data_IF_484675957255
#
_entry.id   IF_484675957255
#
_cell.length_a   1.000
_cell.length_b   1.000
_cell.length_c   1.000
_cell.angle_alpha   90.00
_cell.angle_beta   90.00
_cell.angle_gamma   90.00
#
_symmetry.space_group_name_H-M   'P 1'
#
loop_
_entity.id
_entity.type
_entity.pdbx_description
1 polymer ?
#
# COMPACT_ATOMS: atom_id res chain seq x y z
N UNK A 1 -6.74 -25.36 13.20
CA UNK A 1 -7.50 -27.11 12.84
C UNK A 1 -7.55 -27.55 11.54
N UNK A 2 -7.52 -26.56 10.29
CA UNK A 2 -7.64 -26.88 9.10
C UNK A 2 -7.32 -28.33 8.39
N UNK A 3 -5.77 -28.19 8.98
CA UNK A 3 -4.91 -29.04 8.15
C UNK A 3 -4.45 -30.34 9.22
N UNK A 4 -5.21 -30.74 10.29
CA UNK A 4 -4.66 -31.82 11.14
C UNK A 4 -5.53 -33.27 10.67
N UNK A 5 -4.52 -34.03 9.59
CA UNK A 5 -4.70 -35.13 9.46
C UNK A 5 -3.98 -35.75 10.51
N UNK A 6 -4.81 -36.31 11.41
CA UNK A 6 -3.78 -36.69 12.88
C UNK A 6 -2.73 -37.92 12.12
N UNK A 7 -2.91 -38.62 10.67
CA UNK A 7 -1.95 -39.48 10.29
C UNK A 7 -0.95 -39.03 9.11
N UNK A 8 -0.67 -37.33 8.91
CA UNK A 8 -0.18 -36.78 8.11
C UNK A 8 0.93 -36.38 8.95
N UNK A 9 2.47 -36.27 7.99
CA UNK A 9 3.54 -35.53 8.02
C UNK A 9 3.00 -34.05 7.41
N UNK A 10 3.66 -32.98 8.35
CA UNK A 10 3.43 -31.86 8.00
C UNK A 10 4.67 -30.95 8.26
N UNK A 11 5.05 -29.98 7.14
CA UNK A 11 6.48 -29.14 7.88
C UNK A 11 5.97 -27.75 8.16
N UNK A 12 6.84 -27.28 9.39
CA UNK A 12 6.05 -25.75 9.64
C UNK A 12 7.68 -24.93 8.99
N UNK A 13 7.38 -23.49 8.27
CA UNK A 13 7.98 -22.71 7.92
C UNK A 13 7.98 -22.00 8.99
N UNK A 14 8.93 -21.04 9.31
CA UNK A 14 8.84 -19.51 9.96
C UNK A 14 9.99 -18.92 10.14
N UNK A 15 9.78 -17.85 10.04
CA UNK A 15 10.59 -16.96 10.26
C UNK A 15 10.01 -16.17 11.64
N UNK A 16 10.92 -16.16 12.99
CA UNK A 16 10.52 -15.06 14.26
C UNK A 16 10.92 -13.59 14.05
N UNK A 17 11.98 -13.60 13.08
CA UNK A 17 12.43 -12.02 12.62
C UNK A 17 11.90 -11.64 11.64
N UNK A 18 10.54 -12.24 11.36
CA UNK A 18 9.82 -11.46 10.70
C UNK A 18 8.19 -11.59 11.67
N UNK A 19 8.12 -11.84 12.71
CA UNK A 19 7.08 -11.59 13.39
C UNK A 19 6.95 -9.70 13.89
N UNK A 20 6.23 -9.30 12.80
CA UNK A 20 5.64 -7.40 13.00
C UNK A 20 4.70 -7.47 14.07
N UNK A 21 4.45 -8.55 14.54
CA UNK A 21 2.66 -7.90 15.42
C UNK A 21 3.36 -8.24 17.35
N UNK A 22 4.45 -8.05 17.54
CA UNK A 22 5.22 -8.28 18.44
C UNK A 22 5.06 -9.39 19.52
N UNK A 23 4.28 -10.34 19.00
CA UNK A 23 3.83 -11.18 19.80
C UNK A 23 4.89 -12.34 20.47
N UNK A 24 4.69 -12.40 21.25
CA UNK A 24 5.41 -13.33 22.17
C UNK A 24 5.11 -14.70 21.69
N UNK A 25 5.86 -15.27 20.47
CA UNK A 25 6.17 -16.33 20.09
C UNK A 25 7.02 -16.93 21.11
N UNK A 26 6.55 -17.57 22.41
CA UNK A 26 6.80 -18.69 22.90
C UNK A 26 7.35 -20.19 22.04
N UNK A 27 8.06 -20.98 21.70
CA UNK A 27 8.52 -21.95 20.91
C UNK A 27 7.22 -23.09 21.30
N UNK A 28 6.78 -22.58 22.69
CA UNK A 28 6.37 -23.70 23.68
C UNK A 28 4.44 -23.61 23.43
N UNK A 29 4.09 -22.64 21.96
CA UNK A 29 2.94 -21.95 22.00
C UNK A 29 2.49 -22.97 21.13
N UNK A 30 3.14 -23.01 20.15
CA UNK A 30 2.78 -23.92 19.17
C UNK A 30 2.91 -25.29 19.78
N UNK A 31 1.71 -25.75 19.85
CA UNK A 31 1.81 -27.21 20.31
C UNK A 31 1.28 -28.09 19.17
N UNK A 32 2.88 -27.99 18.30
CA UNK A 32 3.13 -29.16 17.08
C UNK A 32 4.09 -30.17 17.89
N UNK A 33 3.96 -31.22 17.83
CA UNK A 33 5.03 -32.40 18.04
C UNK A 33 5.67 -32.37 17.00
N UNK A 34 6.46 -31.11 16.73
CA UNK A 34 7.44 -31.09 15.68
C UNK A 34 8.81 -31.73 16.28
N UNK A 35 8.96 -32.97 15.83
CA UNK A 35 10.04 -33.48 16.00
C UNK A 35 11.47 -32.95 14.89
N UNK A 36 12.47 -32.31 15.54
CA UNK A 36 13.49 -31.39 15.14
C UNK A 36 13.11 -30.28 14.64
N UNK A 37 14.20 -29.43 15.11
CA UNK A 37 13.94 -27.90 14.47
C UNK A 37 15.28 -27.97 13.03
N UNK A 38 15.32 -27.53 12.41
CA UNK A 38 16.22 -27.61 11.19
C UNK A 38 16.27 -26.20 10.93
N UNK A 39 17.30 -25.81 10.29
CA UNK A 39 17.44 -24.10 10.00
C UNK A 39 17.46 -24.42 8.06
N UNK A 40 17.35 -23.39 7.53
CA UNK A 40 18.13 -23.16 6.41
C UNK A 40 18.95 -22.41 6.38
N UNK A 41 20.26 -22.83 5.92
CA UNK A 41 21.45 -22.17 6.10
C UNK A 41 21.60 -21.32 4.84
N UNK A 42 20.74 -21.31 3.18
CA UNK A 42 20.89 -20.85 2.53
C UNK A 42 19.82 -19.97 2.13
N UNK A 43 20.64 -19.00 1.69
CA UNK A 43 19.51 -18.03 1.02
C UNK A 43 19.73 -18.42 -0.71
N UNK A 44 18.77 -18.86 -0.94
CA UNK A 44 18.32 -18.83 -2.24
C UNK A 44 17.69 -18.01 -3.24
N UNK A 45 17.21 -17.13 -2.38
CA UNK A 45 15.79 -15.82 -2.64
C UNK A 45 15.88 -14.94 -3.27
N UNK A 46 17.15 -13.95 -2.31
CA UNK A 46 17.98 -12.68 -2.36
C UNK A 46 19.43 -12.44 -2.97
N UNK A 47 19.71 -11.90 -3.65
CA UNK A 47 20.75 -11.55 -4.23
C UNK A 47 21.97 -11.14 -2.83
N UNK A 48 23.44 -11.80 -2.64
CA UNK A 48 24.28 -11.62 -1.50
C UNK A 48 23.73 -10.13 -0.98
N UNK A 49 24.02 -9.04 -1.88
CA UNK A 49 23.92 -7.61 -1.26
C UNK A 49 23.00 -7.71 -0.34
N UNK A 50 21.63 -7.90 -0.87
CA UNK A 50 20.14 -8.16 0.31
C UNK A 50 20.49 -8.74 0.95
N UNK A 51 20.83 -10.08 0.83
CA UNK A 51 21.13 -10.97 2.27
C UNK A 51 21.96 -10.15 2.90
N UNK A 52 23.36 -9.56 2.79
CA UNK A 52 24.36 -9.12 3.31
C UNK A 52 23.28 -8.02 4.25
N UNK A 53 22.61 -7.00 3.58
CA UNK A 53 22.24 -5.88 4.13
C UNK A 53 21.21 -6.49 5.89
N UNK A 54 20.74 -8.12 5.29
CA UNK A 54 19.51 -8.74 6.10
C UNK A 54 20.21 -8.87 7.36
N UNK A 55 21.81 -10.23 6.87
CA UNK A 55 22.32 -9.98 8.47
C UNK A 55 23.09 -8.90 9.00
N UNK A 56 23.47 -7.99 8.53
CA UNK A 56 24.13 -7.01 8.91
C UNK A 56 22.23 -6.14 9.53
N UNK A 57 21.73 -6.04 9.32
CA UNK A 57 20.74 -5.41 10.13
C UNK A 57 20.16 -6.16 10.95
N UNK A 58 20.49 -7.44 11.45
CA UNK A 58 20.12 -8.65 12.48
C UNK A 58 21.26 -8.60 13.56
N UNK A 59 22.72 -8.20 13.22
CA UNK A 59 23.60 -7.94 14.09
C UNK A 59 23.68 -6.63 14.70
N UNK A 60 23.20 -5.43 14.08
CA UNK A 60 23.12 -3.87 14.65
C UNK A 60 21.94 -3.90 14.99
N UNK A 61 21.05 -4.10 14.73
CA UNK A 61 19.54 -3.47 14.43
C UNK A 61 18.67 -4.67 15.85
N UNK A 62 19.15 -5.60 15.51
CA UNK A 62 18.37 -6.89 16.55
C UNK A 62 18.73 -7.10 17.89
N UNK A 63 20.43 -6.60 17.20
CA UNK A 63 21.14 -7.27 18.39
C UNK A 63 21.17 -8.46 19.18
N UNK A 64 21.13 -8.89 21.00
CA UNK A 64 20.71 -9.73 21.56
C UNK A 64 19.13 -10.11 21.19
N UNK A 65 18.44 -9.83 20.35
CA UNK A 65 17.01 -10.46 20.42
C UNK A 65 16.89 -11.29 19.68
N UNK A 66 17.47 -11.58 18.55
CA UNK A 66 17.51 -12.47 17.96
C UNK A 66 18.79 -13.28 17.49
N UNK A 67 19.46 -14.19 17.15
CA UNK A 67 20.10 -15.38 16.87
C UNK A 67 20.40 -14.87 15.34
N UNK A 68 21.92 -14.52 14.71
CA UNK A 68 21.71 -14.11 13.67
C UNK A 68 22.27 -15.19 13.04
N UNK A 69 20.88 -15.69 11.61
CA UNK A 69 21.62 -16.58 10.37
C UNK A 69 23.39 -16.51 10.01
N UNK A 70 23.66 -17.97 9.96
CA UNK A 70 25.09 -17.77 9.45
C UNK A 70 24.37 -18.13 8.02
N UNK A 71 24.94 -16.92 6.86
CA UNK A 71 24.54 -17.50 5.83
C UNK A 71 26.36 -17.71 5.25
N UNK A 72 26.75 -17.79 5.89
CA UNK A 72 29.06 -18.26 5.60
C UNK A 72 29.28 -18.82 4.47
N UNK A 73 28.25 -19.77 4.52
CA UNK A 73 28.60 -20.79 3.01
C UNK A 73 28.01 -20.09 1.92
N UNK A 74 28.36 -19.39 1.25
CA UNK A 74 28.87 -18.36 0.01
C UNK A 74 27.36 -18.49 -1.02
N UNK A 75 26.92 -17.72 -1.31
CA UNK A 75 26.52 -17.40 -2.81
C UNK A 75 24.84 -17.57 -2.62
N UNK A 76 24.57 -16.82 -3.58
CA UNK A 76 23.13 -16.75 -3.79
C UNK A 76 23.01 -17.83 -4.79
N UNK A 77 22.51 -19.08 -4.89
CA UNK A 77 22.37 -20.26 -5.63
C UNK A 77 20.62 -20.11 -6.11
N UNK A 78 20.69 -20.08 -7.93
CA UNK A 78 18.94 -20.78 -8.20
C UNK A 78 19.11 -22.13 -8.01
N UNK A 79 17.32 -22.29 -8.09
CA UNK A 79 16.88 -24.00 -7.36
C UNK A 79 17.48 -24.71 -8.16
N UNK A 80 18.97 -24.86 -8.73
CA UNK A 80 19.16 -25.60 -9.59
C UNK A 80 20.98 -25.53 -9.31
N UNK A 81 21.00 -24.46 -8.05
CA UNK A 81 22.56 -24.96 -7.43
C UNK A 81 24.02 -24.07 -8.56
N UNK A 82 23.07 -23.28 -9.42
CA UNK A 82 23.79 -22.25 -10.27
C UNK A 82 24.01 -20.84 -9.64
N UNK A 83 25.42 -20.65 -9.48
CA UNK A 83 25.69 -18.96 -9.04
C UNK A 83 24.99 -17.66 -9.58
N UNK A 84 23.99 -17.31 -9.14
CA UNK A 84 23.75 -16.07 -9.82
C UNK A 84 24.26 -14.92 -10.07
N UNK A 85 24.70 -14.54 -11.48
CA UNK A 85 26.00 -14.29 -12.11
C UNK A 85 25.07 -12.36 -11.67
N UNK A 86 24.59 -12.12 -11.50
CA UNK A 86 23.72 -10.47 -11.70
C UNK A 86 24.02 -10.17 -10.33
N UNK A 87 24.82 -9.15 -10.49
CA UNK A 87 24.92 -8.48 -9.40
C UNK A 87 23.80 -7.48 -9.10
N UNK A 88 23.06 -7.67 -7.87
CA UNK A 88 22.27 -6.62 -7.44
C UNK A 88 22.50 -5.36 -7.04
N UNK A 89 21.41 -4.08 -6.83
CA UNK A 89 21.63 -2.69 -6.37
C UNK A 89 21.47 -2.50 -5.21
N UNK A 90 22.00 -2.37 -4.44
CA UNK A 90 21.24 -1.47 -3.03
C UNK A 90 21.74 0.16 -2.88
N UNK A 91 20.61 0.98 -2.56
CA UNK A 91 20.77 2.18 -2.61
C UNK A 91 20.25 2.98 -1.18
N UNK A 92 20.41 3.74 -0.99
CA UNK A 92 19.61 4.54 0.71
C UNK A 92 19.53 6.08 -0.15
N UNK A 93 18.47 6.64 0.39
CA UNK A 93 18.36 7.88 -0.18
C UNK A 93 17.28 8.62 1.08
N UNK A 94 17.72 10.08 1.45
CA UNK A 94 17.16 10.00 2.61
C UNK A 94 16.03 11.99 2.61
N UNK A 95 15.01 11.98 2.27
CA UNK A 95 14.07 13.05 1.71
C UNK A 95 13.97 13.75 3.22
N UNK A 96 14.57 15.30 3.14
CA UNK A 96 14.36 16.10 4.57
C UNK A 96 12.75 16.42 4.48
N UNK A 97 11.90 16.79 3.49
CA UNK A 97 10.99 17.25 3.19
C UNK A 97 9.63 15.87 3.68
N UNK A 98 9.30 15.63 4.76
CA UNK A 98 8.24 14.14 4.79
C UNK A 98 6.93 14.81 4.51
N UNK A 99 6.57 15.67 3.84
CA UNK A 99 5.35 15.80 3.29
C UNK A 99 5.46 15.90 1.76
N UNK A 100 6.72 15.96 0.92
CA UNK A 100 6.55 16.48 -0.78
C UNK A 100 6.37 14.88 -1.40
N UNK A 101 5.51 14.03 -1.62
CA UNK A 101 5.28 13.28 -1.94
C UNK A 101 5.97 13.52 -4.03
N UNK A 102 5.76 14.55 -4.28
CA UNK A 102 6.15 14.66 -6.12
C UNK A 102 7.39 14.53 -5.76
N UNK A 103 8.30 14.99 -5.00
CA UNK A 103 10.17 14.32 -4.72
C UNK A 103 9.75 12.62 -4.42
N UNK A 104 9.14 12.63 -3.65
CA UNK A 104 9.32 10.96 -3.80
C UNK A 104 8.60 10.39 -4.82
N UNK A 105 7.84 10.55 -5.76
CA UNK A 105 7.06 9.91 -6.95
C UNK A 105 8.58 10.74 -8.10
N UNK A 106 9.34 11.37 -8.00
CA UNK A 106 10.01 11.89 -8.76
C UNK A 106 11.10 10.96 -8.51
N UNK A 107 11.98 10.91 -7.56
CA UNK A 107 12.84 9.64 -7.18
C UNK A 107 12.57 8.18 -7.14
N UNK A 108 11.04 7.87 -7.11
CA UNK A 108 10.74 6.73 -7.65
C UNK A 108 11.20 6.46 -9.20
N UNK A 109 10.33 6.68 -9.99
CA UNK A 109 10.44 7.22 -10.95
C UNK A 109 11.92 7.45 -12.05
N UNK A 110 12.85 7.83 -11.56
CA UNK A 110 14.05 8.63 -11.88
C UNK A 110 14.85 7.33 -11.45
N UNK A 111 14.37 6.13 -10.63
CA UNK A 111 14.92 5.37 -10.57
C UNK A 111 14.50 3.84 -11.34
N UNK A 112 13.13 3.85 -11.41
CA UNK A 112 12.94 2.88 -12.54
C UNK A 112 13.36 3.10 -13.92
N UNK A 113 13.21 4.37 -14.37
CA UNK A 113 13.52 4.46 -15.38
C UNK A 113 14.83 4.39 -16.16
N UNK A 114 15.59 4.84 -15.10
CA UNK A 114 17.16 4.89 -15.30
C UNK A 114 17.99 3.38 -15.03
N UNK A 115 17.37 2.43 -14.58
CA UNK A 115 17.86 1.14 -13.61
C UNK A 115 17.20 0.14 -14.08
N UNK A 116 15.94 0.38 -14.16
CA UNK A 116 14.82 -0.37 -14.00
C UNK A 116 14.31 -0.97 -15.30
N UNK A 117 15.31 -0.26 -16.83
CA UNK A 117 14.60 -0.08 -18.01
C UNK A 117 14.25 -1.63 -18.64
N UNK A 118 14.77 -2.49 -18.19
CA UNK A 118 14.35 -3.73 -18.58
C UNK A 118 13.38 -4.99 -17.91
N UNK A 119 12.87 -4.11 -16.60
CA UNK A 119 12.32 -4.83 -15.78
C UNK A 119 10.73 -4.30 -16.15
N UNK A 120 9.93 -5.94 -15.97
CA UNK A 120 8.52 -5.81 -15.96
C UNK A 120 8.00 -4.93 -14.41
N UNK A 121 7.15 -4.10 -15.01
CA UNK A 121 6.35 -3.59 -13.61
C UNK A 121 5.83 -4.34 -13.00
N UNK A 122 5.22 -5.78 -13.27
CA UNK A 122 5.24 -6.34 -12.62
C UNK A 122 6.15 -6.74 -11.14
N UNK A 123 7.72 -6.85 -11.63
CA UNK A 123 8.80 -7.41 -11.00
C UNK A 123 9.01 -6.09 -9.94
N UNK A 124 8.61 -5.04 -10.09
CA UNK A 124 8.69 -3.66 -9.04
C UNK A 124 7.46 -3.54 -8.02
N UNK A 125 8.08 -3.72 -6.74
CA UNK A 125 7.31 -3.58 -5.42
C UNK A 125 7.42 -1.85 -4.67
N UNK A 126 6.96 -1.07 -4.26
CA UNK A 126 7.20 -0.18 -3.64
C UNK A 126 6.26 -0.04 -2.31
N UNK A 127 6.98 -0.42 -0.78
CA UNK A 127 6.83 -1.02 0.25
C UNK A 127 6.84 0.43 0.95
N UNK A 128 5.90 0.54 2.01
CA UNK A 128 5.96 1.28 2.99
C UNK A 128 4.95 0.95 4.26
N UNK A 129 5.36 1.47 5.46
CA UNK A 129 4.34 1.29 6.49
C UNK A 129 2.96 1.13 6.68
N UNK A 130 2.25 2.48 6.62
CA UNK A 130 1.05 2.72 6.55
C UNK A 130 0.70 2.95 5.49
N UNK A 131 -1.27 2.54 5.40
CA UNK A 131 -1.95 2.80 4.31
C UNK A 131 -2.44 4.27 4.07
N UNK A 132 -1.78 5.27 4.83
CA UNK A 132 -1.99 6.70 4.64
C UNK A 132 -1.10 7.03 3.69
N UNK A 133 -0.12 7.20 4.04
CA UNK A 133 1.20 7.68 3.04
C UNK A 133 0.98 7.11 1.40
N UNK A 134 0.50 5.34 1.89
CA UNK A 134 0.61 4.54 0.44
C UNK A 134 -0.73 5.03 -0.38
N UNK A 135 -1.85 5.35 -0.16
CA UNK A 135 -2.25 5.83 -0.49
C UNK A 135 -2.64 7.19 -1.21
N UNK A 136 -2.02 8.21 -0.94
CA UNK A 136 -1.87 9.54 -1.02
C UNK A 136 -0.68 9.38 -2.26
N UNK A 137 0.21 8.44 -2.26
CA UNK A 137 1.27 8.14 -2.95
C UNK A 137 0.80 7.66 -4.08
N UNK A 138 -0.07 6.47 -4.15
CA UNK A 138 -0.01 5.33 -5.12
C UNK A 138 -1.21 6.66 -6.05
N UNK A 139 -2.21 7.37 -5.61
CA UNK A 139 -3.13 7.86 -6.14
C UNK A 139 -2.08 9.21 -7.06
N UNK A 140 -1.23 9.76 -6.73
CA UNK A 140 -0.33 11.01 -6.85
C UNK A 140 0.08 10.34 -8.34
N UNK A 141 1.35 8.75 -8.00
CA UNK A 141 1.87 7.89 -8.68
C UNK A 141 0.90 7.38 -9.91
N UNK A 142 0.02 7.37 -10.43
CA UNK A 142 -0.88 6.81 -11.38
C UNK A 142 -1.41 8.00 -11.81
N UNK A 143 -1.78 9.29 -11.26
CA UNK A 143 -2.38 10.46 -11.79
C UNK A 143 -1.11 10.95 -12.63
N UNK A 144 0.15 11.10 -12.20
CA UNK A 144 1.29 11.65 -12.41
C UNK A 144 2.36 10.70 -14.13
N UNK A 145 1.85 9.37 -13.79
CA UNK A 145 2.37 8.48 -14.56
C UNK A 145 1.52 7.93 -15.91
N UNK A 146 0.28 8.85 -15.86
CA UNK A 146 -1.22 8.32 -16.37
C UNK A 146 -1.42 7.11 -16.79
N UNK A 147 -1.46 6.01 -15.74
CA UNK A 147 -1.26 4.91 -15.44
C UNK A 147 -2.94 4.74 -15.31
N UNK A 148 -3.40 3.53 -16.29
CA UNK A 148 -5.06 3.52 -16.27
C UNK A 148 -5.22 1.54 -15.97
N UNK A 149 -4.94 1.57 -15.01
CA UNK A 149 -4.93 0.57 -14.48
C UNK A 149 -5.41 0.64 -12.63
N UNK A 150 -6.31 -0.88 -12.13
CA UNK A 150 -7.05 -0.89 -10.85
C UNK A 150 -5.59 0.40 -9.61
N UNK A 151 -6.14 1.31 -9.46
CA UNK A 151 -5.21 2.16 -8.81
C UNK A 151 -5.76 1.88 -7.15
N UNK A 152 -5.07 2.30 -6.22
CA UNK A 152 -6.22 2.65 -4.67
C UNK A 152 -6.87 4.02 -5.55
N UNK A 153 -6.92 4.73 -5.93
CA UNK A 153 -7.71 5.76 -6.56
C UNK A 153 -8.96 5.22 -7.03
N UNK A 154 -9.31 4.52 -7.97
CA UNK A 154 -10.16 3.12 -8.66
C UNK A 154 -10.87 2.77 -7.47
N UNK A 155 -9.98 2.75 -6.83
CA UNK A 155 -10.30 2.16 -5.34
C UNK A 155 -11.30 2.79 -4.53
N UNK A 156 -10.90 4.19 -4.26
CA UNK A 156 -11.81 5.44 -3.67
C UNK A 156 -12.80 5.61 -4.31
N UNK A 157 -12.88 5.78 -5.55
CA UNK A 157 -14.18 6.16 -6.63
C UNK A 157 -15.17 4.98 -6.79
N UNK A 158 -14.50 4.35 -6.14
CA UNK A 158 -15.37 2.89 -6.39
C UNK A 158 -16.07 2.54 -4.94
N UNK A 159 -15.17 3.02 -3.52
CA UNK A 159 -16.09 3.42 -2.42
C UNK A 159 -17.17 4.73 -2.64
N UNK A 160 -16.50 5.33 -3.11
CA UNK A 160 -17.90 6.56 -3.43
C UNK A 160 -19.26 5.96 -3.99
N UNK A 161 -18.76 5.11 -5.39
CA UNK A 161 -19.44 4.98 -5.85
C UNK A 161 -20.79 4.02 -5.25
N UNK A 162 -20.07 3.26 -4.54
CA UNK A 162 -21.00 1.83 -3.88
C UNK A 162 -21.78 3.02 -2.64
N UNK A 163 -21.00 4.07 -1.75
CA UNK A 163 -21.97 4.46 -0.77
C UNK A 163 -22.66 5.36 -1.60
N UNK A 164 -22.72 5.96 -2.46
CA UNK A 164 -23.47 7.05 -3.12
C UNK A 164 -24.80 6.12 -3.63
N UNK A 165 -24.37 5.25 -4.53
CA UNK A 165 -25.98 3.79 -4.60
C UNK A 165 -26.25 3.63 -3.28
N UNK A 166 -25.78 3.31 -2.04
CA UNK A 166 -26.66 1.97 -1.23
C UNK A 166 -27.51 3.61 -0.61
N UNK A 167 -26.86 4.72 -0.68
CA UNK A 167 -27.69 6.34 -0.29
C UNK A 167 -28.82 6.28 -1.16
N UNK A 168 -28.37 6.45 -2.50
CA UNK A 168 -29.82 6.45 -3.05
C UNK A 168 -30.58 5.19 -3.52
N UNK A 169 -30.24 3.51 -2.93
CA UNK A 169 -31.75 2.89 -2.81
C UNK A 169 -32.32 3.17 -1.84
N UNK A 170 -31.90 3.95 -0.23
CA UNK A 170 -32.03 3.21 0.77
C UNK A 170 -32.67 4.52 1.08
N UNK A 171 -33.08 5.71 0.33
CA UNK A 171 -33.59 6.76 0.51
C UNK A 171 -34.90 7.01 1.15
N UNK A 172 -35.56 5.95 1.21
CA UNK A 172 -37.13 6.26 1.71
C UNK A 172 -37.74 6.49 2.70
N UNK A 173 -37.61 7.49 2.84
CA UNK A 173 -38.15 8.84 4.08
C UNK A 173 -37.44 8.77 5.29
N UNK A 174 -36.16 8.57 5.23
CA UNK A 174 -35.01 8.77 6.15
C UNK A 174 -34.59 10.20 6.33
N UNK A 175 -34.91 11.40 6.92
CA UNK A 175 -34.42 12.45 6.98
C UNK A 175 -33.48 13.32 6.77
N UNK A 176 -32.51 12.17 7.42
CA UNK A 176 -31.15 12.35 7.37
C UNK A 176 -30.73 11.86 6.04
N UNK A 177 -31.26 11.93 5.18
CA UNK A 177 -30.82 11.53 3.37
C UNK A 177 -31.38 12.50 2.69
N UNK A 178 -32.09 13.70 3.62
CA UNK A 178 -32.78 15.45 2.48
C UNK A 178 -31.61 15.60 1.52
N UNK A 179 -30.48 15.67 2.58
CA UNK A 179 -29.38 16.64 1.82
C UNK A 179 -28.56 15.84 0.74
N UNK A 180 -29.28 14.30 0.39
CA UNK A 180 -28.46 13.72 -1.03
C UNK A 180 -29.26 13.67 -2.25
N UNK A 181 -30.92 13.64 -1.30
CA UNK A 181 -31.65 14.69 -2.82
C UNK A 181 -31.23 15.65 -2.83
N UNK A 182 -31.26 16.80 -2.07
CA UNK A 182 -30.63 18.06 -2.75
C UNK A 182 -29.39 17.86 -3.42
N UNK A 183 -28.55 17.17 -3.20
CA UNK A 183 -27.14 17.32 -4.25
C UNK A 183 -27.73 16.40 -5.14
N UNK A 184 -28.72 15.20 -5.62
CA UNK A 184 -28.54 14.89 -6.69
C UNK A 184 -29.28 15.78 -7.66
N UNK A 185 -30.54 16.38 -7.09
CA UNK A 185 -31.60 17.70 -7.57
C UNK A 185 -30.37 18.69 -8.20
N UNK A 186 -29.43 18.71 -7.18
CA UNK A 186 -28.67 20.14 -7.84
C UNK A 186 -27.46 19.59 -9.09
N UNK A 187 -26.83 18.42 -8.84
CA UNK A 187 -26.21 17.85 -9.96
C UNK A 187 -27.24 17.53 -11.24
N UNK A 188 -28.24 16.91 -10.87
CA UNK A 188 -29.12 16.76 -11.97
C UNK A 188 -29.04 18.04 -13.29
N UNK A 189 -29.47 19.25 -12.27
CA UNK A 189 -30.23 20.35 -12.96
C UNK A 189 -28.82 20.76 -13.78
N UNK A 190 -27.83 20.58 -13.15
CA UNK A 190 -26.01 20.88 -13.60
C UNK A 190 -25.94 20.20 -15.11
N UNK A 191 -26.10 18.63 -14.99
CA UNK A 191 -25.29 17.92 -15.95
C UNK A 191 -26.45 17.48 -16.76
N UNK A 192 -27.91 17.52 -16.62
CA UNK A 192 -28.80 17.19 -17.37
C UNK A 192 -30.18 18.12 -17.59
N UNK A 193 -29.59 19.56 -17.87
CA UNK A 193 -31.12 20.98 -17.87
C UNK A 193 -32.09 20.56 -18.49
N UNK A 194 -31.49 19.52 -19.45
CA UNK A 194 -32.60 19.62 -20.50
C UNK A 194 -33.78 18.15 -20.31
N UNK A 195 -33.43 17.27 -19.17
CA UNK A 195 -33.87 16.00 -18.97
C UNK A 195 -34.76 16.44 -17.50
N UNK A 196 -36.36 16.21 -18.16
CA UNK A 196 -37.01 16.23 -16.55
C UNK A 196 -37.30 14.76 -15.64
N UNK A 197 -36.84 13.63 -16.40
CA UNK A 197 -36.53 12.58 -15.95
C UNK A 197 -35.06 11.76 -15.88
N UNK A 198 -34.76 11.17 -15.10
CA UNK A 198 -32.87 10.05 -14.95
C UNK A 198 -33.80 9.01 -14.95
N UNK A 199 -33.39 7.93 -15.99
CA UNK A 199 -33.16 6.69 -16.39
C UNK A 199 -32.10 6.36 -15.07
N UNK A 200 -31.84 4.69 -14.75
CA UNK A 200 -30.79 4.12 -14.10
C UNK A 200 -29.66 3.98 -14.73
N UNK A 201 -29.18 5.20 -15.87
CA UNK A 201 -28.19 4.80 -16.67
C UNK A 201 -27.44 6.42 -16.19
N UNK A 202 -28.32 7.26 -16.57
CA UNK A 202 -28.23 8.83 -15.87
C UNK A 202 -27.56 8.78 -14.78
N UNK A 203 -28.36 8.06 -13.48
CA UNK A 203 -28.31 7.95 -12.31
C UNK A 203 -27.06 7.39 -12.03
N UNK A 204 -26.44 6.40 -12.82
CA UNK A 204 -24.97 6.07 -12.13
C UNK A 204 -24.29 6.71 -13.01
N UNK A 205 -24.35 7.48 -14.27
CA UNK A 205 -23.51 8.60 -14.40
C UNK A 205 -23.09 9.35 -13.90
N UNK A 206 -24.05 10.34 -13.15
CA UNK A 206 -24.47 11.26 -11.87
C UNK A 206 -23.47 10.71 -10.97
N UNK A 207 -23.93 9.49 -10.56
CA UNK A 207 -22.99 9.34 -9.38
C UNK A 207 -21.49 9.23 -9.47
N UNK A 208 -21.25 8.68 -10.58
CA UNK A 208 -19.35 8.71 -11.27
C UNK A 208 -19.18 10.09 -11.03
N UNK A 209 -19.86 10.90 -11.72
CA UNK A 209 -19.64 12.04 -11.33
C UNK A 209 -18.99 12.96 -10.06
N UNK A 210 -20.08 12.73 -9.16
CA UNK A 210 -19.64 13.52 -8.21
C UNK A 210 -18.34 12.19 -7.21
N UNK A 211 -18.46 10.44 -7.30
CA UNK A 211 -17.13 10.32 -6.70
C UNK A 211 -16.09 10.86 -7.36
N UNK A 212 -15.78 10.97 -8.86
CA UNK A 212 -14.64 11.56 -9.07
C UNK A 212 -14.14 12.93 -8.67
N UNK A 213 -15.17 13.95 -8.82
CA UNK A 213 -15.21 14.99 -7.98
C UNK A 213 -15.10 15.38 -6.67
N UNK A 214 -15.20 14.06 -5.42
CA UNK A 214 -14.90 14.23 -4.47
C UNK A 214 -13.90 13.26 -4.44
N UNK A 215 -12.85 12.20 -5.11
CA UNK A 215 -11.58 12.18 -5.41
C UNK A 215 -10.38 13.07 -5.54
N UNK A 216 -10.98 13.65 -6.41
CA UNK A 216 -9.77 14.80 -6.91
C UNK A 216 -10.40 15.88 -5.60
N UNK A 217 -11.50 16.19 -4.79
CA UNK A 217 -11.16 17.10 -4.20
C UNK A 217 -10.29 16.34 -2.59
N UNK A 218 -10.08 15.18 -2.27
CA UNK A 218 -9.08 14.45 -1.26
C UNK A 218 -8.07 14.81 -1.96
N UNK A 219 -7.34 14.34 -3.24
CA UNK A 219 -6.14 14.68 -3.45
C UNK A 219 -6.11 16.14 -3.69
N UNK A 220 -6.57 16.76 -3.81
CA UNK A 220 -6.36 18.66 -3.66
C UNK A 220 -6.17 18.95 -2.18
N UNK A 221 -6.59 18.21 -1.31
CA UNK A 221 -6.59 18.28 0.45
C UNK A 221 -4.81 18.13 0.53
N UNK A 222 -4.73 16.86 0.08
CA UNK A 222 -3.79 16.36 0.34
C UNK A 222 -2.60 17.01 -0.18
N UNK A 223 -2.68 17.69 -1.92
CA UNK A 223 -1.57 17.97 -2.81
C UNK A 223 -2.25 20.00 -3.33
N UNK A 224 -2.50 20.54 -2.64
CA UNK A 224 -2.92 21.56 -3.30
C UNK A 224 -2.56 22.22 -4.32
N UNK A 225 -1.27 22.27 -4.87
CA UNK A 225 -0.37 22.82 -5.37
C UNK A 225 -0.62 21.69 -7.13
N UNK A 226 -0.66 20.66 -6.51
CA UNK A 226 -0.64 19.75 -8.19
C UNK A 226 -2.64 20.24 -8.59
N UNK A 227 -3.27 19.45 -7.32
CA UNK A 227 -4.72 19.53 -8.05
C UNK A 227 -5.58 20.30 -8.10
N UNK A 228 -4.88 21.82 -7.68
CA UNK A 228 -6.04 23.05 -7.56
C UNK A 228 -6.50 23.27 -9.00
N UNK A 229 -5.64 23.45 -9.83
CA UNK A 229 -6.22 23.51 -11.56
C UNK A 229 -7.44 22.65 -11.61
N UNK A 230 -6.73 21.08 -11.50
CA UNK A 230 -7.82 19.84 -11.90
C UNK A 230 -9.24 19.79 -11.05
N UNK A 231 -9.02 20.53 -9.93
CA UNK A 231 -10.24 20.20 -8.89
C UNK A 231 -11.00 21.38 -9.70
N UNK A 232 -10.24 22.58 -10.07
CA UNK A 232 -11.46 23.80 -10.43
C UNK A 232 -11.99 23.66 -11.81
N UNK A 233 -11.52 22.80 -12.64
CA UNK A 233 -11.58 22.21 -13.86
C UNK A 233 -13.28 21.03 -13.98
N UNK A 234 -12.98 20.15 -13.01
CA UNK A 234 -13.65 19.70 -12.63
C UNK A 234 -15.08 20.06 -12.13
N UNK A 235 -15.00 21.40 -11.37
CA UNK A 235 -15.95 21.93 -10.45
C UNK A 235 -16.99 22.42 -12.05
N UNK A 236 -16.11 23.17 -13.05
CA UNK A 236 -16.37 23.96 -13.98
C UNK A 236 -17.22 22.68 -15.07
N UNK A 237 -16.55 21.95 -14.42
CA UNK A 237 -17.51 20.44 -15.54
C UNK A 237 -18.63 20.48 -14.88
N UNK A 238 -18.90 19.87 -13.51
CA UNK A 238 -19.88 19.92 -12.94
C UNK A 238 -20.35 21.29 -12.33
N UNK A 239 -20.61 22.28 -13.27
CA UNK A 239 -21.46 23.74 -12.95
C UNK A 239 -21.30 24.09 -11.61
N UNK A 240 -20.71 23.93 -10.68
CA UNK A 240 -20.41 24.74 -9.07
C UNK A 240 -19.73 24.96 -8.64
N UNK A 241 -19.98 25.86 -7.75
CA UNK A 241 -18.66 26.38 -7.13
C UNK A 241 -17.74 25.40 -6.05
N UNK A 242 -16.97 26.16 -5.61
CA UNK A 242 -15.91 25.21 -4.47
C UNK A 242 -16.70 25.08 -3.35
N UNK A 243 -17.07 26.13 -3.13
CA UNK A 243 -17.97 26.37 -1.49
C UNK A 243 -19.18 25.27 -1.53
N UNK A 244 -19.69 25.15 -2.55
CA UNK A 244 -20.72 24.26 -2.53
C UNK A 244 -20.04 22.58 -2.60
N UNK A 245 -19.48 22.51 -2.94
CA UNK A 245 -18.09 21.17 -3.31
C UNK A 245 -18.02 20.72 -1.71
N UNK A 246 -17.42 21.77 -1.24
CA UNK A 246 -17.00 21.52 0.25
C UNK A 246 -18.09 21.12 0.96
N UNK A 247 -19.40 21.95 0.83
CA UNK A 247 -20.02 21.96 1.82
C UNK A 247 -20.80 20.71 1.82
N UNK A 248 -21.60 19.84 0.23
CA UNK A 248 -21.63 18.43 0.31
C UNK A 248 -20.90 17.64 0.47
N UNK A 249 -19.14 17.62 0.75
CA UNK A 249 -18.59 16.59 0.95
C UNK A 249 -18.37 16.29 2.17
N UNK A 250 -18.78 17.65 3.33
CA UNK A 250 -18.98 17.64 4.66
C UNK A 250 -20.35 16.66 4.88
N UNK A 251 -21.59 16.98 4.18
CA UNK A 251 -23.06 16.84 4.74
C UNK A 251 -22.42 15.04 4.55
N UNK A 252 -21.98 14.87 2.91
CA UNK A 252 -21.46 13.27 3.21
C UNK A 252 -20.98 12.50 3.79
N UNK A 253 -19.61 13.15 4.17
CA UNK A 253 -18.75 12.32 5.45
C UNK A 253 -19.74 12.26 7.06
N UNK A 254 -21.14 13.50 7.40
CA UNK A 254 -22.21 13.50 8.02
C UNK A 254 -22.62 12.07 8.06
N UNK A 255 -22.92 11.96 6.98
CA UNK A 255 -24.03 10.46 6.57
C UNK A 255 -23.22 9.41 6.34
N UNK A 256 -22.15 9.06 6.19
CA UNK A 256 -20.87 8.17 5.80
C UNK A 256 -20.74 7.71 7.05
N UNK A 257 -21.16 8.47 8.49
CA UNK A 257 -20.80 8.45 9.91
C UNK A 257 -21.89 7.49 10.22
N UNK A 258 -22.85 8.16 10.10
CA UNK A 258 -24.21 7.59 10.18
C UNK A 258 -24.59 5.69 9.88
N UNK A 259 -24.03 5.86 8.84
CA UNK A 259 -24.12 4.45 8.06
C UNK A 259 -23.00 3.51 8.36
N UNK A 260 -21.81 3.99 9.23
CA UNK A 260 -20.47 2.98 9.08
C UNK A 260 -20.52 1.41 9.80
N UNK A 261 -21.47 0.64 10.51
CA UNK A 261 -21.43 0.11 11.21
C UNK A 261 -22.13 -1.45 10.08
N UNK A 262 -23.34 -0.88 9.15
CA UNK A 262 -23.59 -2.51 7.92
C UNK A 262 -23.48 -2.60 7.50
N UNK A 263 -22.94 -1.31 6.46
CA UNK A 263 -22.67 -1.62 5.04
C UNK A 263 -21.34 -1.61 4.92
N UNK A 264 -20.46 -1.10 5.56
CA UNK A 264 -19.55 -1.10 5.01
C UNK A 264 -18.32 -1.59 5.26
N UNK A 265 -19.04 -3.25 5.79
CA UNK A 265 -18.19 -4.07 6.43
C UNK A 265 -17.79 -5.40 4.81
N UNK A 266 -18.85 -5.23 4.15
CA UNK A 266 -19.31 -6.55 3.32
C UNK A 266 -19.18 -5.81 1.68
N UNK A 267 -19.29 -4.68 1.70
CA UNK A 267 -19.20 -3.63 0.41
C UNK A 267 -17.21 -3.51 0.54
N UNK A 268 -16.99 -2.92 1.98
CA UNK A 268 -15.15 -2.48 1.99
C UNK A 268 -14.74 -4.06 2.22
N UNK A 269 -15.31 -5.26 1.97
CA UNK A 269 -15.00 -6.59 1.78
C UNK A 269 -14.43 -6.93 0.35
N UNK A 270 -15.74 -6.72 -0.47
CA UNK A 270 -15.34 -6.84 -1.90
C UNK A 270 -14.80 -5.96 -2.37
N UNK A 271 -14.42 -4.62 -2.12
CA UNK A 271 -13.46 -3.80 -2.45
C UNK A 271 -11.99 -3.97 -2.44
N UNK A 272 -11.56 -4.58 -1.23
CA UNK A 272 -10.21 -5.04 -0.77
C UNK A 272 -10.18 -6.80 -1.73
N UNK A 273 -11.24 -7.23 -1.42
CA UNK A 273 -10.34 -8.51 -1.91
C UNK A 273 -10.07 -8.22 -3.71
N UNK A 274 -11.56 -7.29 -4.47
CA UNK A 274 -10.54 -6.28 -5.96
C UNK A 274 -9.48 -6.03 -6.18
N UNK A 275 -8.95 -5.47 -4.88
CA UNK A 275 -7.80 -4.78 -4.82
C UNK A 275 -6.63 -5.63 -4.20
N UNK A 276 -6.91 -7.28 -4.28
CA UNK A 276 -5.88 -8.04 -4.39
C UNK A 276 -5.66 -8.80 -5.67
N UNK A 277 -6.72 -8.15 -6.92
CA UNK A 277 -6.38 -8.65 -7.96
C UNK A 277 -4.28 -7.54 -8.62
N UNK A 278 -4.08 -6.27 -8.19
CA UNK A 278 -3.12 -6.38 -8.31
C UNK A 278 -1.53 -6.41 -8.10
N UNK A 279 -1.91 -8.18 -7.44
CA UNK A 279 -0.90 -8.72 -6.90
C UNK A 279 -0.62 -10.23 -7.73
N UNK A 280 -1.77 -10.24 -9.00
CA UNK A 280 -1.53 -10.92 -9.81
C UNK A 280 -0.11 -10.86 -10.78
N UNK A 281 0.58 -11.86 -10.88
CA UNK A 281 1.60 -11.83 -11.81
C UNK A 281 1.49 -11.23 -13.14
N UNK A 282 0.71 -10.81 -13.68
CA UNK A 282 0.25 -10.69 -15.32
C UNK A 282 -0.70 -9.18 -14.66
N UNK A 283 -0.36 -7.95 -13.67
CA UNK A 283 -1.77 -6.70 -14.05
C UNK A 283 -1.21 -6.28 -15.07
N UNK A 284 0.41 -6.16 -14.89
CA UNK A 284 1.12 -4.87 -16.21
C UNK A 284 1.47 -3.66 -15.00
N UNK A 285 1.50 -3.82 -13.88
CA UNK A 285 1.70 -2.54 -13.13
C UNK A 285 2.22 -2.76 -11.80
N UNK A 286 3.24 -1.39 -11.37
CA UNK A 286 3.66 -1.79 -9.99
C UNK A 286 2.86 -2.05 -9.09
N UNK A 287 3.14 -2.62 -8.17
CA UNK A 287 2.51 -3.12 -7.12
C UNK A 287 2.92 -1.87 -5.68
N UNK A 288 1.98 -1.22 -5.14
CA UNK A 288 1.79 -0.50 -3.90
C UNK A 288 1.16 -1.24 -3.01
N UNK A 289 1.81 -1.53 -1.46
CA UNK A 289 1.64 -2.00 -0.56
C UNK A 289 1.83 -1.53 0.56
N UNK A 290 1.41 -1.86 1.73
CA UNK A 290 2.13 -1.97 2.59
C UNK A 290 3.23 -2.98 3.12
N UNK A 291 3.86 -3.30 4.09
CA UNK A 291 5.49 -4.66 4.00
C UNK A 291 3.99 -5.78 5.09
N UNK A 292 3.09 -5.42 5.35
CA UNK A 292 2.68 -6.40 6.22
C UNK A 292 1.35 -6.78 5.23
N UNK A 293 0.80 -6.25 4.47
CA UNK A 293 0.15 -7.22 3.24
C UNK A 293 1.23 -7.66 2.08
N UNK A 294 2.41 -7.38 1.96
CA UNK A 294 3.05 -8.26 1.49
C UNK A 294 3.83 -9.37 1.54
N UNK A 295 3.73 -9.28 3.39
CA UNK A 295 4.17 -10.40 3.51
C UNK A 295 3.85 -12.04 2.78
N UNK A 296 4.96 -13.05 2.53
CA UNK A 296 4.61 -14.07 1.81
C UNK A 296 4.75 -13.69 0.16
N UNK A 297 5.29 -12.77 -0.32
CA UNK A 297 5.02 -12.04 -1.73
C UNK A 297 6.51 -11.79 -1.63
N UNK A 298 7.03 -11.51 -3.01
CA UNK A 298 8.28 -11.59 -3.36
C UNK A 298 8.84 -10.49 -4.93
N UNK A 299 9.93 -9.56 -4.67
CA UNK A 299 9.90 -8.63 -6.15
C UNK A 299 11.47 -8.38 -6.42
N UNK A 300 11.66 -8.24 -7.48
CA UNK A 300 12.96 -8.40 -8.16
C UNK A 300 13.48 -7.07 -7.87
N UNK A 301 12.69 -5.66 -7.43
CA UNK A 301 12.72 -4.51 -7.22
C UNK A 301 11.92 -4.29 -6.13
N UNK A 302 12.44 -3.63 -4.98
CA UNK A 302 11.64 -3.11 -4.13
C UNK A 302 11.90 -1.57 -4.01
N UNK A 303 11.29 -0.58 -3.61
CA UNK A 303 11.05 0.52 -3.06
C UNK A 303 10.60 0.35 -1.74
N UNK A 304 11.65 0.79 -0.71
CA UNK A 304 11.60 0.52 0.89
C UNK A 304 11.22 1.82 1.16
N UNK A 305 10.09 2.40 1.49
CA UNK A 305 9.84 4.12 1.99
C UNK A 305 9.87 4.07 3.38
N UNK A 306 10.91 4.35 4.35
CA UNK A 306 10.58 4.68 5.42
C UNK A 306 10.04 5.62 6.16
N UNK A 307 8.82 5.67 6.46
CA UNK A 307 8.03 6.88 7.07
C UNK A 307 8.77 7.15 8.81
N UNK A 308 8.13 8.66 8.83
CA UNK A 308 8.37 9.45 10.32
C UNK A 308 7.75 8.39 11.73
N UNK A 309 7.90 8.09 12.43
CA UNK A 309 7.45 7.49 13.13
C UNK A 309 6.37 7.68 13.50
N UNK A 310 5.55 6.46 13.45
CA UNK A 310 4.26 6.96 14.07
C UNK A 310 3.74 7.30 15.68
N UNK A 311 3.02 8.05 16.16
CA UNK A 311 3.08 8.13 17.47
C UNK A 311 1.98 6.75 18.58
N UNK A 312 2.75 6.11 18.96
CA UNK A 312 2.46 4.61 19.57
C UNK A 312 0.84 4.63 19.69
N UNK A 313 0.03 6.41 20.29
CA UNK A 313 -1.32 5.85 21.18
C UNK A 313 -2.21 5.37 19.79
N UNK A 314 -2.12 4.95 18.60
CA UNK A 314 -3.21 4.89 18.02
C UNK A 314 -3.16 3.73 16.88
N UNK A 315 -2.17 2.64 17.47
CA UNK A 315 -1.88 1.68 16.11
C UNK A 315 -1.32 0.40 16.93
N UNK A 316 -1.48 -0.67 16.66
CA UNK A 316 -1.32 -2.08 16.79
C UNK A 316 0.03 -1.85 17.36
N UNK A 317 0.02 -2.59 19.09
CA UNK A 317 2.13 -3.11 19.04
C UNK A 317 2.84 -3.65 17.43
N UNK A 318 2.69 -3.01 16.53
CA UNK A 318 3.66 -3.30 15.14
C UNK A 318 5.08 -3.24 16.09
N UNK A 319 5.99 -4.10 15.66
CA UNK A 319 7.54 -3.93 15.69
C UNK A 319 7.86 -3.63 14.39
N UNK A 320 8.56 -2.31 14.73
CA UNK A 320 9.00 -1.63 13.47
C UNK A 320 10.33 -2.03 13.00
N UNK A 321 10.92 -2.58 13.94
CA UNK A 321 12.56 -3.38 13.43
C UNK A 321 12.11 -4.77 12.27
N UNK A 322 11.24 -5.61 13.40
CA UNK A 322 10.71 -6.77 12.42
C UNK A 322 10.08 -6.42 11.02
N UNK A 323 9.20 -5.10 11.06
CA UNK A 323 9.05 -4.81 9.64
C UNK A 323 9.59 -4.64 8.46
N UNK A 324 10.59 -3.97 9.08
CA UNK A 324 11.51 -3.11 8.57
C UNK A 324 12.43 -4.49 7.65
N UNK A 325 12.65 -4.99 8.73
CA UNK A 325 13.73 -6.20 8.15
C UNK A 325 12.79 -7.43 7.17
N UNK A 326 11.30 -7.32 7.51
CA UNK A 326 10.88 -8.30 6.79
C UNK A 326 10.41 -7.52 5.47
N UNK A 327 10.89 -6.01 5.33
CA UNK A 327 10.58 -5.50 3.98
C UNK A 327 12.24 -5.91 3.19
N UNK A 328 12.66 -5.97 3.92
CA UNK A 328 14.43 -5.80 2.82
C UNK A 328 14.35 -7.06 2.88
N UNK A 329 13.76 -8.19 3.16
CA UNK A 329 14.14 -9.54 2.77
C UNK A 329 12.59 -10.12 1.62
N UNK A 330 11.87 -9.11 1.44
CA UNK A 330 10.73 -9.15 0.37
C UNK A 330 11.86 -8.83 -0.94
N UNK A 331 12.87 -8.11 -1.04
CA UNK A 331 13.45 -7.71 -1.94
C UNK A 331 14.68 -9.42 -2.90
N UNK A 332 14.22 -9.61 -3.96
CA UNK A 332 15.59 -10.59 -4.67
C UNK A 332 16.38 -10.27 -5.02
N UNK A 333 16.38 -8.70 -5.60
CA UNK A 333 17.86 -8.08 -6.14
C UNK A 333 17.70 -6.82 -6.45
N UNK A 334 17.49 -5.46 -6.41
CA UNK A 334 17.60 -4.34 -6.37
C UNK A 334 16.86 -3.49 -5.42
N UNK A 335 17.38 -3.48 -4.44
CA UNK A 335 16.62 -2.66 -3.14
C UNK A 335 16.92 -1.21 -3.11
N UNK A 336 16.28 -0.47 -2.97
CA UNK A 336 16.09 1.23 -3.15
C UNK A 336 15.69 1.48 -1.33
N UNK A 337 16.17 1.53 -0.26
CA UNK A 337 15.49 2.68 0.37
C UNK A 337 15.27 3.77 0.59
N UNK A 338 14.40 4.61 0.76
CA UNK A 338 13.88 5.42 0.85
C UNK A 338 13.10 6.30 1.97
N UNK A 339 14.33 7.19 2.61
CA UNK A 339 13.66 6.98 3.97
C UNK A 339 12.75 8.35 4.02
N UNK A 340 11.80 9.09 4.11
CA UNK A 340 10.82 9.71 4.19
C UNK A 340 10.77 10.38 5.39
N UNK A 341 12.06 11.41 6.19
CA UNK A 341 11.93 11.59 7.20
C UNK A 341 11.93 11.01 8.45
N UNK A 342 13.00 9.90 8.46
CA UNK A 342 12.51 9.24 10.12
C UNK A 342 13.98 9.08 10.14
N UNK A 343 14.11 9.90 11.07
CA UNK A 343 15.76 10.17 11.51
C UNK A 343 16.31 9.07 12.43
N UNK A 344 15.13 8.29 13.16
CA UNK A 344 15.91 6.73 13.91
C UNK A 344 16.13 5.84 12.84
N UNK A 345 15.76 5.67 11.87
CA UNK A 345 16.47 4.58 11.00
C UNK A 345 17.34 5.09 10.22
N UNK A 346 17.52 6.49 10.13
CA UNK A 346 18.67 7.14 9.25
C UNK A 346 19.94 6.56 9.79
N UNK A 347 19.99 6.67 11.35
CA UNK A 347 20.84 6.29 11.97
C UNK A 347 21.39 5.22 12.15
N UNK A 348 20.33 4.28 11.96
CA UNK A 348 20.45 2.86 11.64
C UNK A 348 20.95 2.07 10.41
N UNK A 349 20.05 2.39 9.56
CA UNK A 349 20.08 1.90 7.94
C UNK A 349 21.35 2.51 7.60
N UNK A 350 21.47 3.75 7.02
CA UNK A 350 22.66 4.35 6.38
C UNK A 350 23.79 4.33 6.41
N UNK A 351 24.08 3.65 7.62
CA UNK A 351 25.72 2.87 8.10
C UNK A 351 26.03 1.87 7.33
N UNK A 352 25.09 0.50 7.92
CA UNK A 352 24.73 -0.82 6.97
C UNK A 352 25.13 -0.66 5.52
N UNK A 353 23.85 0.04 4.65
CA UNK A 353 23.78 0.11 3.24
C UNK A 353 25.27 0.82 2.67
N UNK A 354 26.02 1.81 3.36
CA UNK A 354 27.29 2.35 2.91
C UNK A 354 28.43 1.44 3.10
N UNK A 355 28.17 0.76 3.81
CA UNK A 355 29.48 -0.49 3.53
C UNK A 355 29.03 -1.30 2.35
N UNK A 356 28.13 -1.59 1.81
CA UNK A 356 27.74 -2.68 0.87
C UNK A 356 28.26 -2.00 -0.64
N UNK A 357 28.63 -0.26 -0.46
CA UNK A 357 28.35 0.25 -2.00
C UNK A 357 29.88 -0.30 -2.18
#
# INVERSE_FOLDING_TARGET
>A
NFFRDPKGDYVLFGDVKQNIYGQPTLQKDVVTNVRGVNELKYCFRSDFKVRDLAQSFQQNVFGDKYDTDDFSENGSYDFFGQQQQKEGYINYMYLQDKNNIASLYTIIRGNILNKAGNISPNDITILGYTTGLLRTFDAYYRYASREKTNSMLETIETMYMTHLNYIGKNNGGNPNLAWFNNITEHFKKKLFPKRTTLYDYDLIKLRQHIAVLFTIYDLYVSFPDTFKERLIEECEKCRISFDVLIAFRKHYEEVLTQFKKDVYSSNYKNIRDNKKLHFWMNSGTIKISTINSFKGWESEVVFLVLEPKYDKSTTFNLSFDELLYTGITRCKRNLIVINFGNEEYDIKIRPLIAKLK
#
